data_IF_278193054782
#
_entry.id   IF_278193054782
#
_cell.length_a   1.000
_cell.length_b   1.000
_cell.length_c   1.000
_cell.angle_alpha   90.00
_cell.angle_beta   90.00
_cell.angle_gamma   90.00
#
_symmetry.space_group_name_H-M   'P 1'
#
loop_
_entity.id
_entity.type
_entity.pdbx_description
1 polymer ?
#
# COMPACT_ATOMS: atom_id res chain seq x y z
N UNK A 1 -8.01 -26.99 7.22
CA UNK A 1 -6.52 -26.94 6.41
C UNK A 1 -6.83 -25.57 6.21
N UNK A 2 -6.02 -24.90 6.27
CA UNK A 2 -5.65 -23.57 5.83
C UNK A 2 -6.25 -23.59 4.09
N UNK A 3 -6.41 -22.25 3.70
CA UNK A 3 -6.72 -21.98 2.29
C UNK A 3 -5.36 -21.63 1.96
N UNK A 4 -5.20 -21.67 0.88
CA UNK A 4 -3.48 -21.64 -0.09
C UNK A 4 -3.65 -19.80 -0.30
N UNK A 5 -5.04 -19.52 -0.55
CA UNK A 5 -5.03 -18.03 -1.03
C UNK A 5 -6.03 -16.92 -0.35
N UNK A 6 -5.68 -16.24 -0.64
CA UNK A 6 -6.92 -14.83 0.21
C UNK A 6 -7.43 -14.83 -1.30
N UNK A 7 -8.78 -14.05 -1.40
CA UNK A 7 -9.63 -14.10 -2.26
C UNK A 7 -10.45 -12.90 -1.94
N UNK A 8 -10.72 -11.55 -2.95
CA UNK A 8 -11.39 -10.59 -2.67
C UNK A 8 -11.92 -10.35 -3.95
N UNK A 9 -13.36 -10.77 -4.41
CA UNK A 9 -13.91 -10.31 -5.34
C UNK A 9 -13.83 -8.85 -5.83
N UNK A 10 -13.62 -8.03 -5.60
CA UNK A 10 -13.88 -6.41 -5.58
C UNK A 10 -13.61 -5.67 -4.33
N UNK A 11 -11.66 -5.41 -4.53
CA UNK A 11 -11.28 -4.45 -3.77
C UNK A 11 -11.93 -3.32 -3.47
N UNK A 12 -12.34 -2.71 -4.46
CA UNK A 12 -13.07 -1.39 -4.36
C UNK A 12 -14.23 -1.14 -3.27
N UNK A 13 -14.61 -2.26 -3.06
CA UNK A 13 -16.20 -2.54 -2.48
C UNK A 13 -15.96 -3.32 -1.28
N UNK A 14 -14.49 -3.47 -0.72
CA UNK A 14 -13.95 -4.28 0.18
C UNK A 14 -14.07 -3.60 1.94
N UNK A 15 -13.60 -2.35 1.56
CA UNK A 15 -13.55 -1.44 2.56
C UNK A 15 -14.04 -0.37 2.72
N UNK A 16 -14.97 0.14 3.97
CA UNK A 16 -15.43 1.49 3.77
C UNK A 16 -14.14 2.12 4.32
N UNK A 17 -14.58 3.84 3.42
CA UNK A 17 -13.83 4.70 4.13
C UNK A 17 -14.75 5.25 4.96
N UNK A 18 -13.85 5.37 6.08
CA UNK A 18 -14.86 5.87 7.52
C UNK A 18 -15.01 7.65 7.26
N UNK A 19 -16.43 8.30 8.16
CA UNK A 19 -16.16 9.49 8.10
C UNK A 19 -15.39 10.29 8.20
N UNK A 20 -14.28 10.30 9.35
CA UNK A 20 -13.19 10.84 9.31
C UNK A 20 -12.35 9.98 10.11
N UNK A 21 -10.65 10.42 9.30
CA UNK A 21 -9.78 9.19 9.91
C UNK A 21 -9.13 8.14 8.73
N UNK A 22 -8.68 7.07 8.93
CA UNK A 22 -7.87 6.36 8.24
C UNK A 22 -8.38 4.73 8.65
N UNK A 23 -8.82 4.64 8.10
CA UNK A 23 -8.98 2.71 7.90
C UNK A 23 -8.11 1.35 7.81
N UNK A 24 -7.57 0.36 8.02
CA UNK A 24 -6.70 -0.35 7.46
C UNK A 24 -7.09 -1.98 7.84
N UNK A 25 -7.27 -2.41 6.81
CA UNK A 25 -7.63 -3.87 7.13
C UNK A 25 -6.59 -4.69 5.91
N UNK A 26 -5.93 -5.50 6.92
CA UNK A 26 -5.26 -6.72 6.87
C UNK A 26 -5.61 -7.58 5.85
N UNK A 27 -5.59 -7.91 4.50
CA UNK A 27 -6.13 -8.83 3.53
C UNK A 27 -5.48 -10.08 3.96
N UNK A 28 -3.92 -10.44 4.38
CA UNK A 28 -2.83 -11.41 4.11
C UNK A 28 -1.45 -10.60 4.65
N UNK A 29 -1.12 -11.54 5.40
CA UNK A 29 0.26 -11.25 6.21
C UNK A 29 0.92 -12.93 6.59
N UNK A 30 1.97 -12.71 5.70
CA UNK A 30 2.53 -13.95 6.26
C UNK A 30 4.19 -13.50 6.28
N UNK A 31 5.32 -14.64 6.62
CA UNK A 31 6.51 -13.66 6.54
C UNK A 31 7.29 -13.05 5.61
N UNK A 32 6.75 -13.39 4.25
CA UNK A 32 7.42 -12.86 3.30
C UNK A 32 6.65 -11.23 3.04
N UNK A 33 5.29 -11.59 2.77
CA UNK A 33 4.54 -10.16 3.06
C UNK A 33 3.21 -10.12 3.87
N UNK A 34 2.76 -8.76 3.52
CA UNK A 34 1.77 -7.92 3.88
C UNK A 34 1.08 -7.26 3.19
N UNK A 35 -0.30 -7.64 2.75
CA UNK A 35 -0.95 -6.71 2.27
C UNK A 35 -2.05 -6.54 2.96
N UNK A 36 -2.49 -4.98 2.94
CA UNK A 36 -3.48 -3.80 3.85
C UNK A 36 -4.20 -2.95 2.68
N UNK A 37 -5.12 -3.12 2.73
CA UNK A 37 -6.18 -1.87 2.06
C UNK A 37 -6.37 -0.80 3.42
N UNK A 38 -6.46 0.31 2.78
CA UNK A 38 -6.83 1.29 3.32
C UNK A 38 -7.82 1.99 2.55
N UNK A 39 -8.74 2.71 3.75
CA UNK A 39 -9.43 3.65 3.47
C UNK A 39 -9.48 5.03 3.71
N UNK A 40 -8.84 6.24 3.33
CA UNK A 40 -8.55 7.50 4.03
C UNK A 40 -9.97 8.59 3.35
N UNK A 41 -10.66 9.10 4.30
CA UNK A 41 -11.33 10.09 4.44
C UNK A 41 -10.83 11.30 3.85
N UNK A 42 -11.29 12.26 2.74
CA UNK A 42 -10.82 13.11 2.31
C UNK A 42 -10.03 14.03 3.55
N UNK A 43 -8.83 14.73 2.91
CA UNK A 43 -8.32 15.31 3.73
C UNK A 43 -7.33 14.82 4.68
N UNK A 44 -7.76 13.25 4.98
CA UNK A 44 -6.75 12.55 5.98
C UNK A 44 -5.60 12.91 5.80
N UNK A 45 -4.44 12.34 5.87
CA UNK A 45 -2.64 12.46 5.72
C UNK A 45 -2.46 11.29 6.51
N UNK A 46 -1.52 10.75 6.15
CA UNK A 46 -0.29 9.87 6.71
C UNK A 46 0.76 10.52 6.22
N UNK A 47 1.18 11.30 7.51
CA UNK A 47 2.42 11.71 7.27
C UNK A 47 3.95 10.97 6.73
N UNK A 48 5.02 11.74 6.27
CA UNK A 48 6.01 11.29 5.29
C UNK A 48 6.58 10.44 7.19
N UNK A 49 7.07 9.03 6.54
CA UNK A 49 8.10 8.17 7.27
C UNK A 49 8.62 7.23 6.69
N UNK A 50 9.39 6.55 7.30
CA UNK A 50 10.00 5.60 6.58
C UNK A 50 9.89 4.17 6.90
N UNK A 51 10.12 3.30 6.04
CA UNK A 51 9.71 1.68 6.52
C UNK A 51 11.27 0.61 5.86
N UNK A 52 11.60 -0.57 6.71
CA UNK A 52 12.53 -1.29 6.37
C UNK A 52 12.29 -1.69 5.39
N UNK A 53 10.69 -2.05 4.40
CA UNK A 53 10.76 -3.16 3.64
C UNK A 53 10.56 -2.49 2.74
N UNK A 54 10.56 -2.80 1.39
CA UNK A 54 10.04 -2.27 -0.24
C UNK A 54 8.51 -2.64 0.02
N UNK A 55 7.73 -1.93 -0.59
CA UNK A 55 6.45 -1.90 -0.48
C UNK A 55 5.87 -1.34 -2.14
N UNK A 56 4.50 -1.61 -2.51
CA UNK A 56 4.35 -0.49 -3.01
C UNK A 56 3.12 -0.61 -2.88
N UNK A 57 2.43 0.38 -3.71
CA UNK A 57 1.07 1.14 -3.53
C UNK A 57 -0.11 1.22 -4.80
N UNK A 58 -0.94 0.62 -4.90
CA UNK A 58 -1.83 0.27 -5.71
C UNK A 58 -3.39 1.49 -5.46
N UNK A 59 -3.53 2.58 -5.96
CA UNK A 59 -4.60 3.62 -6.01
C UNK A 59 -5.74 3.09 -6.34
N UNK A 60 -6.51 2.76 -5.93
CA UNK A 60 -8.02 2.03 -6.61
C UNK A 60 -8.83 3.17 -6.52
N UNK A 61 -9.26 4.09 -6.13
CA UNK A 61 -10.30 4.82 -5.71
C UNK A 61 -9.61 6.42 -5.44
N UNK A 62 -10.18 7.26 -5.92
CA UNK A 62 -9.90 8.55 -5.04
C UNK A 62 -8.65 9.47 -5.99
N UNK A 63 -8.27 10.70 -5.41
CA UNK A 63 -7.27 11.20 -5.47
C UNK A 63 -6.60 11.76 -4.15
N UNK A 64 -5.29 11.46 -4.46
CA UNK A 64 -4.49 12.07 -3.33
C UNK A 64 -3.38 12.46 -3.84
N UNK A 65 -2.29 13.17 -2.85
CA UNK A 65 -0.57 13.66 -3.07
C UNK A 65 0.01 12.71 -2.93
N UNK A 66 1.74 12.42 -2.81
CA UNK A 66 1.90 11.28 -2.47
C UNK A 66 3.18 12.31 -2.65
N UNK A 67 4.11 11.93 -0.99
CA UNK A 67 5.20 12.53 -1.14
C UNK A 67 6.04 11.31 -1.26
N UNK A 68 6.94 11.37 -2.23
CA UNK A 68 8.10 10.22 -2.32
C UNK A 68 9.68 10.37 -2.89
N UNK A 69 10.16 10.48 -1.37
CA UNK A 69 11.61 11.08 -1.17
C UNK A 69 11.16 12.49 -1.19
N UNK A 70 12.21 13.56 -2.01
CA UNK A 70 12.08 14.91 -2.09
C UNK A 70 10.95 15.35 -3.16
N UNK A 71 10.38 14.57 -4.02
CA UNK A 71 9.09 14.95 -4.48
C UNK A 71 8.24 14.82 -4.12
N UNK A 72 7.14 15.56 -4.82
CA UNK A 72 5.27 15.17 -4.67
C UNK A 72 4.69 14.63 -6.26
N UNK A 73 3.88 13.66 -5.93
CA UNK A 73 3.25 13.19 -7.04
C UNK A 73 1.61 13.27 -6.63
N UNK A 74 1.35 13.32 -8.19
CA UNK A 74 -0.50 12.73 -7.68
C UNK A 74 -1.03 11.52 -7.97
N UNK A 75 -1.68 11.06 -7.50
CA UNK A 75 -2.16 9.34 -7.56
C UNK A 75 -3.78 9.93 -7.73
N UNK A 76 -4.24 8.93 -8.42
CA UNK A 76 -5.36 8.96 -8.78
C UNK A 76 -5.92 6.86 -9.26
N UNK A 77 -7.16 6.77 -9.52
CA UNK A 77 -7.43 5.74 -9.66
C UNK A 77 -6.45 4.57 -10.67
N UNK A 78 -6.00 4.00 -10.85
CA UNK A 78 -4.80 3.33 -11.24
C UNK A 78 -3.50 3.34 -11.36
N UNK A 79 -3.00 4.82 -10.34
CA UNK A 79 -1.72 4.66 -10.38
C UNK A 79 -1.12 3.74 -9.58
N UNK A 80 0.24 3.67 -9.96
CA UNK A 80 1.17 2.51 -9.32
C UNK A 80 2.61 2.85 -8.23
N UNK A 81 3.14 2.95 -7.31
CA UNK A 81 3.81 3.13 -6.70
C UNK A 81 5.27 1.87 -6.39
N UNK A 82 6.05 2.00 -6.71
CA UNK A 82 7.09 1.06 -6.26
C UNK A 82 7.87 1.77 -5.10
N UNK A 83 7.74 1.75 -4.09
CA UNK A 83 8.98 2.38 -2.94
C UNK A 83 10.15 1.40 -2.12
N UNK A 84 11.33 1.56 -2.29
CA UNK A 84 12.47 0.77 -1.84
C UNK A 84 12.24 1.31 -0.19
N UNK A 85 13.14 0.35 -0.11
CA UNK A 85 13.01 0.36 1.84
C UNK A 85 13.48 1.86 1.91
N UNK A 86 13.06 1.99 3.18
CA UNK A 86 13.65 2.91 3.74
C UNK A 86 13.45 4.55 2.87
N UNK A 87 12.85 4.69 1.87
CA UNK A 87 12.10 6.15 1.44
C UNK A 87 11.31 6.01 2.08
N UNK A 88 11.36 7.93 2.28
CA UNK A 88 10.28 8.48 2.94
C UNK A 88 9.20 8.64 2.25
N UNK A 89 7.83 8.42 2.98
CA UNK A 89 6.67 8.66 1.85
C UNK A 89 5.78 8.67 2.72
N UNK A 90 4.87 9.56 2.13
CA UNK A 90 3.72 9.94 2.91
C UNK A 90 2.39 9.92 1.84
N UNK A 91 1.13 9.83 2.20
CA UNK A 91 -0.03 10.28 1.13
C UNK A 91 -0.61 11.60 2.56
N UNK A 92 -1.53 11.96 0.90
CA UNK A 92 -2.44 13.33 1.38
C UNK A 92 -3.77 12.61 0.76
N UNK A 93 -4.78 12.41 1.37
CA UNK A 93 -5.96 12.08 0.64
C UNK A 93 -6.75 13.28 0.20
N UNK A 94 -6.98 13.45 -1.29
CA UNK A 94 -7.55 14.94 -1.49
C UNK A 94 -9.24 14.69 -1.53
N UNK A 95 -9.82 13.74 -1.80
CA UNK A 95 -10.71 13.17 -1.55
C UNK A 95 -10.75 12.00 -1.15
N UNK A 96 -11.72 10.98 -0.41
CA UNK A 96 -12.02 9.61 0.03
C UNK A 96 -10.99 8.70 -1.13
N UNK A 97 -10.44 8.73 -0.24
CA UNK A 97 -9.29 7.09 -1.21
C UNK A 97 -9.84 5.82 -0.47
N UNK A 98 -8.96 4.95 -1.66
CA UNK A 98 -8.91 3.72 -1.05
C UNK A 98 -7.86 2.96 -1.98
N UNK A 99 -6.66 2.92 -1.29
CA UNK A 99 -5.43 2.51 -1.62
C UNK A 99 -4.78 1.04 -0.82
N UNK A 100 -4.25 0.09 -1.69
CA UNK A 100 -3.75 -1.09 -1.40
C UNK A 100 -2.04 -0.95 -1.30
N UNK A 101 -1.65 -1.39 -0.23
CA UNK A 101 -0.41 -1.54 0.21
C UNK A 101 0.09 -2.97 0.09
N UNK A 102 1.35 -3.61 -0.61
CA UNK A 102 1.78 -4.56 -0.23
C UNK A 102 2.75 -4.59 0.04
N UNK A 103 3.46 -4.69 0.85
CA UNK A 103 4.56 -4.72 1.83
C UNK A 103 6.02 -6.34 1.48
N UNK A 104 6.39 -6.05 1.03
CA UNK A 104 7.74 -7.47 1.19
C UNK A 104 9.09 -7.46 2.47
N UNK A 105 8.31 -8.51 2.99
CA UNK A 105 8.88 -8.58 4.18
C UNK A 105 10.02 -9.61 4.16
N UNK A 106 11.60 -9.14 4.84
CA UNK A 106 12.33 -10.49 4.73
C UNK A 106 12.31 -10.99 3.40
N UNK A 107 12.74 -10.22 2.31
CA UNK A 107 12.85 -10.40 0.96
C UNK A 107 14.24 -11.70 1.52
N UNK A 108 14.22 -12.59 0.01
CA UNK A 108 15.44 -13.34 0.64
C UNK A 108 16.75 -12.71 0.97
N UNK A 109 17.61 -12.92 1.34
CA UNK A 109 19.13 -12.42 1.51
C UNK A 109 20.04 -12.48 0.34
N UNK A 110 20.92 -11.88 0.20
CA UNK A 110 21.67 -11.94 -0.98
C UNK A 110 22.28 -13.34 -1.30
N UNK A 111 22.37 -14.15 -0.63
CA UNK A 111 22.54 -15.48 -1.03
C UNK A 111 21.46 -16.36 -2.12
N UNK A 112 20.23 -15.75 -2.12
CA UNK A 112 18.96 -16.14 -2.51
C UNK A 112 18.28 -15.34 -3.60
N UNK A 113 19.48 -14.46 -4.11
CA UNK A 113 20.04 -14.21 -5.19
C UNK A 113 19.86 -14.54 -6.88
N UNK A 114 19.11 -15.71 -6.55
CA UNK A 114 19.13 -15.54 -8.29
C UNK A 114 18.06 -15.65 -8.51
N UNK A 115 17.98 -14.82 -9.26
CA UNK A 115 16.37 -13.83 -9.57
C UNK A 115 16.23 -14.95 -9.95
N UNK A 116 14.11 -14.87 -9.91
CA UNK A 116 13.14 -15.63 -10.55
C UNK A 116 12.91 -15.06 -11.91
N UNK A 117 12.37 -16.18 -12.36
CA UNK A 117 12.63 -15.72 -13.78
C UNK A 117 11.17 -15.59 -14.02
N UNK A 118 10.48 -14.88 -14.50
CA UNK A 118 9.12 -14.56 -14.66
C UNK A 118 8.85 -14.99 -16.46
#
# INVERSE_FOLDING_TARGET
>A
MPDNYTYVFDLREHTAVPENGILSQTLQSDERSKVVLFGFAAGQELSAHTAPFPATLTFLKGQASLRLGAEEKEASEGTFVYMAAYLEHGIKAKTDVVVLLTMLKNAPTASSRSEPKL
#
